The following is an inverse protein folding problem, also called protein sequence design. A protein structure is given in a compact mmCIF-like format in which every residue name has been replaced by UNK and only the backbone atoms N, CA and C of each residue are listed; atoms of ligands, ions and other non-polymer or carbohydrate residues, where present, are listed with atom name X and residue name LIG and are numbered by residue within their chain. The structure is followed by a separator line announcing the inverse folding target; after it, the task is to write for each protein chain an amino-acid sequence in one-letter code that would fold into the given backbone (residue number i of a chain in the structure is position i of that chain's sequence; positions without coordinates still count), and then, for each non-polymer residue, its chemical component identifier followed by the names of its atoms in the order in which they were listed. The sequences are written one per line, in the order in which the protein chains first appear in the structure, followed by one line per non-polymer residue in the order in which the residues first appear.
data_IF_152532474259
#
_entry.id   IF_152532474259
#
_cell.length_a   1.000
_cell.length_b   1.000
_cell.length_c   1.000
_cell.angle_alpha   90.00
_cell.angle_beta   90.00
_cell.angle_gamma   90.00
#
_symmetry.space_group_name_H-M   'P 1'
#
loop_
_entity.id
_entity.type
_entity.pdbx_description
1 polymer ?
#
# COMPACT_ATOMS: atom_id res chain seq x y z
N UNK A 1 -34.26 5.24 0.35
CA UNK A 1 -33.60 4.39 -0.66
C UNK A 1 -31.82 4.19 -0.15
N UNK A 2 -31.46 2.51 -0.75
CA UNK A 2 -30.40 1.94 0.26
C UNK A 2 -29.21 2.69 -0.91
N UNK A 3 -28.32 3.38 -0.28
CA UNK A 3 -27.21 4.82 -1.03
C UNK A 3 -26.86 3.59 -1.92
N UNK A 4 -26.40 3.59 -3.10
CA UNK A 4 -25.68 3.29 -4.03
C UNK A 4 -24.18 2.78 -3.61
N UNK A 5 -24.14 1.27 -3.73
CA UNK A 5 -22.65 1.07 -3.32
C UNK A 5 -22.15 0.70 -4.54
N UNK A 6 -20.61 1.14 -4.64
CA UNK A 6 -19.63 -0.06 -5.87
C UNK A 6 -18.91 -0.89 -5.04
N UNK A 7 -18.85 -1.78 -4.60
CA UNK A 7 -18.03 -2.89 -4.20
C UNK A 7 -17.46 -4.01 -5.01
N UNK A 8 -15.89 -4.00 -5.20
CA UNK A 8 -14.95 -5.06 -5.28
C UNK A 8 -14.92 -6.22 -4.27
N UNK A 9 -14.88 -7.50 -4.33
CA UNK A 9 -14.36 -8.34 -3.48
C UNK A 9 -12.73 -8.94 -4.17
N UNK A 10 -11.93 -8.65 -3.31
CA UNK A 10 -10.38 -8.48 -3.65
C UNK A 10 -9.85 -10.12 -3.15
N UNK A 11 -8.76 -10.29 -3.85
CA UNK A 11 -8.40 -11.79 -3.23
C UNK A 11 -7.89 -12.08 -1.66
N UNK A 12 -8.02 -11.20 -1.04
CA UNK A 12 -8.10 -11.21 0.43
C UNK A 12 -9.28 -11.93 0.87
N UNK A 13 -10.12 -11.43 0.16
CA UNK A 13 -11.46 -11.35 0.47
C UNK A 13 -11.91 -10.42 1.35
N UNK A 14 -11.40 -9.13 1.34
CA UNK A 14 -11.70 -7.71 1.55
C UNK A 14 -12.72 -7.13 0.60
N UNK A 15 -13.20 -6.22 0.82
CA UNK A 15 -14.56 -5.41 -0.16
C UNK A 15 -13.75 -3.81 -0.28
N UNK A 16 -13.47 -3.93 -1.32
CA UNK A 16 -13.34 -2.40 -1.60
C UNK A 16 -14.46 -1.55 -1.92
N UNK A 17 -15.45 -0.60 -1.28
CA UNK A 17 -16.10 0.86 -1.86
C UNK A 17 -15.17 1.42 -2.66
N UNK A 18 -15.48 1.48 -4.21
CA UNK A 18 -15.08 2.37 -4.85
C UNK A 18 -16.04 3.90 -4.81
N UNK A 19 -17.20 4.00 -4.05
CA UNK A 19 -17.93 5.50 -3.77
C UNK A 19 -17.32 6.06 -2.59
N UNK A 20 -16.74 4.81 -1.39
CA UNK A 20 -16.41 5.53 -0.05
C UNK A 20 -14.89 4.64 -0.30
N UNK A 21 -13.96 4.82 -0.31
CA UNK A 21 -12.48 3.86 -0.12
C UNK A 21 -12.14 4.28 1.22
N UNK A 22 -11.37 2.92 1.97
CA UNK A 22 -11.14 3.35 2.55
C UNK A 22 -9.61 2.94 2.89
N UNK A 23 -8.39 3.37 3.89
CA UNK A 23 -7.01 2.72 3.56
C UNK A 23 -7.10 1.45 4.09
N UNK A 24 -7.79 0.79 4.78
CA UNK A 24 -7.48 -0.61 5.20
C UNK A 24 -8.56 -1.32 3.97
N UNK A 25 -9.27 -1.35 2.85
CA UNK A 25 -9.95 -1.80 1.94
C UNK A 25 -9.10 -2.99 1.50
N UNK A 26 -8.03 -3.04 1.37
CA UNK A 26 -7.17 -3.64 0.13
C UNK A 26 -6.08 -4.15 1.40
N UNK A 27 -5.27 -5.11 1.04
CA UNK A 27 -4.37 -5.50 1.58
C UNK A 27 -3.02 -4.96 0.39
N UNK A 28 -1.92 -5.01 0.59
CA UNK A 28 -0.80 -4.77 0.17
C UNK A 28 -0.32 -5.87 -1.18
N UNK A 29 -0.78 -7.31 -1.20
CA UNK A 29 -0.86 -7.94 -2.02
C UNK A 29 -1.87 -8.13 -2.95
N UNK A 30 -3.32 -7.67 -2.30
CA UNK A 30 -4.37 -7.25 -3.54
C UNK A 30 -4.08 -5.61 -4.60
N UNK A 31 -3.41 -4.93 -3.89
CA UNK A 31 -2.47 -3.89 -5.06
C UNK A 31 -1.30 -4.50 -5.46
N UNK A 32 -0.28 -4.57 -5.22
CA UNK A 32 0.40 -5.72 -6.11
C UNK A 32 -0.52 -6.36 -7.40
N UNK A 33 -1.54 -7.37 -7.02
CA UNK A 33 -1.73 -8.14 -7.92
C UNK A 33 -3.09 -7.00 -9.27
N UNK A 34 -3.56 -6.31 -8.27
CA UNK A 34 -4.24 -5.12 -8.96
C UNK A 34 -3.30 -4.82 -9.92
N UNK A 35 -2.46 -4.15 -9.47
CA UNK A 35 -1.50 -3.61 -10.69
C UNK A 35 -0.72 -4.00 -11.40
N UNK A 36 -0.68 -5.07 -11.53
CA UNK A 36 0.48 -6.70 -12.11
C UNK A 36 -1.34 -7.19 -13.11
N UNK A 37 -2.39 -7.02 -12.84
CA UNK A 37 -3.04 -6.87 -13.99
C UNK A 37 -4.01 -5.91 -14.67
N UNK A 38 -3.54 -4.65 -14.15
CA UNK A 38 -4.03 -3.50 -15.06
C UNK A 38 -2.93 -3.17 -16.22
N UNK A 39 -3.50 -3.10 -17.30
CA UNK A 39 -2.52 -2.93 -18.55
C UNK A 39 -2.53 -1.57 -19.10
N UNK A 40 -1.22 -1.22 -19.20
CA UNK A 40 -0.70 0.09 -19.95
C UNK A 40 -0.96 -0.49 -21.60
N UNK A 41 -1.24 0.96 -22.32
CA UNK A 41 -1.80 0.85 -23.46
C UNK A 41 -2.63 0.37 -23.97
N UNK A 42 -3.75 0.37 -23.55
CA UNK A 42 -4.99 -0.60 -23.63
C UNK A 42 -4.89 -2.33 -23.85
N UNK A 43 -4.05 -1.99 -23.15
CA UNK A 43 -3.07 -4.21 -23.47
C UNK A 43 -2.28 -4.57 -24.40
N UNK A 44 -2.12 -3.37 -25.22
CA UNK A 44 -1.59 -3.86 -26.40
C UNK A 44 -0.08 -3.84 -26.31
N UNK A 45 0.82 -4.74 -27.28
CA UNK A 45 2.10 -4.86 -27.09
C UNK A 45 2.45 -5.37 -28.33
N UNK A 46 3.58 -5.22 -28.48
CA UNK A 46 4.22 -6.14 -29.62
C UNK A 46 4.94 -7.30 -29.20
N UNK A 47 4.85 -7.64 -27.77
CA UNK A 47 5.35 -8.83 -27.20
C UNK A 47 4.00 -9.38 -26.73
N UNK A 48 4.20 -11.11 -26.32
CA UNK A 48 3.28 -12.01 -26.02
C UNK A 48 2.32 -11.81 -24.85
N UNK A 49 3.41 -11.05 -24.06
CA UNK A 49 2.17 -10.33 -22.86
C UNK A 49 1.97 -8.56 -22.71
N UNK A 50 1.06 -7.81 -22.37
CA UNK A 50 0.88 -6.92 -22.50
C UNK A 50 1.47 -6.03 -20.91
N UNK A 51 2.05 -5.05 -21.26
CA UNK A 51 2.97 -4.23 -20.10
C UNK A 51 1.71 -3.55 -18.30
N UNK A 52 2.12 -3.99 -17.91
CA UNK A 52 1.86 -3.96 -16.64
C UNK A 52 1.98 -2.50 -16.11
N UNK A 53 0.98 -2.36 -14.87
CA UNK A 53 0.82 -1.12 -14.37
C UNK A 53 2.18 -1.46 -13.51
N UNK A 54 2.40 -2.23 -12.56
CA UNK A 54 3.35 -2.67 -11.51
C UNK A 54 4.54 -2.70 -12.54
N UNK A 55 4.48 -2.96 -13.36
CA UNK A 55 6.08 -2.80 -14.27
C UNK A 55 6.24 -1.73 -14.68
N UNK A 56 5.61 -0.62 -15.09
CA UNK A 56 5.61 0.80 -15.30
C UNK A 56 5.54 1.54 -14.22
N UNK A 57 5.60 1.07 -12.65
CA UNK A 57 5.38 1.71 -11.87
C UNK A 57 7.11 1.85 -10.97
N UNK A 58 7.70 0.20 -11.37
CA UNK A 58 8.75 0.05 -10.94
C UNK A 58 10.39 0.99 -12.07
N UNK A 59 9.97 1.13 -13.13
CA UNK A 59 10.38 1.61 -13.72
C UNK A 59 10.77 3.05 -13.45
N UNK A 60 9.23 3.79 -13.25
CA UNK A 60 9.25 5.26 -12.96
C UNK A 60 10.43 5.77 -12.01
N UNK A 61 10.14 4.36 -11.12
CA UNK A 61 10.95 4.52 -9.93
C UNK A 61 12.01 4.84 -9.84
N UNK A 62 12.75 3.68 -10.42
CA UNK A 62 14.47 3.02 -11.53
C UNK A 62 14.71 4.65 -12.11
N UNK A 63 13.70 5.48 -12.81
CA UNK A 63 14.02 6.95 -13.71
C UNK A 63 14.37 8.03 -12.89
N UNK A 64 13.60 7.73 -11.96
CA UNK A 64 12.95 9.21 -11.15
C UNK A 64 14.54 8.98 -9.80
N UNK A 65 14.94 7.60 -9.33
CA UNK A 65 16.12 7.49 -8.45
C UNK A 65 17.67 8.01 -9.51
N UNK A 66 17.43 7.47 -10.80
CA UNK A 66 18.45 7.91 -11.70
C UNK A 66 18.88 9.50 -12.03
N UNK A 67 17.69 9.81 -11.82
CA UNK A 67 17.91 11.37 -12.07
C UNK A 67 18.51 12.38 -10.77
N UNK A 68 18.38 11.93 -9.68
CA UNK A 68 19.28 12.74 -9.09
C UNK A 68 19.93 11.94 -8.11
N UNK A 69 21.37 11.65 -8.61
CA UNK A 69 22.04 10.31 -8.03
C UNK A 69 22.96 11.23 -6.76
N UNK A 70 23.06 11.90 -6.65
CA UNK A 70 23.45 12.91 -5.81
C UNK A 70 22.76 13.61 -4.29
N UNK A 71 21.25 13.34 -4.72
CA UNK A 71 20.46 13.56 -3.65
C UNK A 71 19.23 12.59 -3.71
N UNK A 72 19.65 10.98 -3.17
CA UNK A 72 18.85 10.23 -3.25
C UNK A 72 17.39 10.83 -2.75
N UNK A 73 16.35 9.87 -3.32
CA UNK A 73 14.96 9.91 -2.28
C UNK A 73 14.82 9.63 -1.01
N UNK A 74 14.59 10.26 -0.25
CA UNK A 74 14.08 9.68 0.90
C UNK A 74 13.08 8.46 0.81
N UNK A 75 12.92 7.03 1.66
CA UNK A 75 11.98 6.26 1.34
C UNK A 75 10.74 6.48 1.29
N UNK A 76 10.48 7.78 1.81
CA UNK A 76 8.81 7.91 1.73
C UNK A 76 8.86 8.79 0.28
N UNK A 77 9.38 9.44 -0.37
CA UNK A 77 9.41 10.04 -1.60
C UNK A 77 9.61 8.88 -2.87
N UNK A 78 10.44 7.59 -2.54
CA UNK A 78 10.33 6.37 -2.74
C UNK A 78 9.06 5.98 -3.05
N UNK A 79 8.35 5.85 -1.95
CA UNK A 79 7.44 4.78 -2.03
C UNK A 79 6.19 5.83 -2.67
N UNK A 80 6.09 7.13 -2.60
CA UNK A 80 5.48 7.98 -3.45
C UNK A 80 5.26 7.89 -4.80
N UNK A 81 6.77 7.79 -5.08
CA UNK A 81 7.15 7.51 -6.52
C UNK A 81 6.74 6.22 -7.35
N UNK A 82 6.96 5.43 -6.57
CA UNK A 82 6.22 3.53 -6.70
C UNK A 82 4.45 3.73 -6.34
N UNK A 83 3.76 4.35 -5.85
CA UNK A 83 2.77 4.53 -5.80
C UNK A 83 1.74 5.36 -6.67
N UNK A 84 2.45 6.09 -7.60
CA UNK A 84 1.68 7.43 -8.31
C UNK A 84 0.68 7.03 -9.09
N UNK A 85 0.68 5.43 -9.29
CA UNK A 85 -0.73 5.30 -10.37
C UNK A 85 -1.16 4.28 -9.34
N UNK A 86 -1.56 4.33 -7.88
CA UNK A 86 -2.05 3.08 -7.17
C UNK A 86 -3.46 2.91 -7.47
N UNK A 87 -3.98 3.99 -7.09
CA UNK A 87 -5.70 4.08 -7.53
C UNK A 87 -6.17 2.99 -9.14
N UNK A 88 -5.24 3.26 -10.06
CA UNK A 88 -5.74 2.47 -11.14
C UNK A 88 -6.55 0.84 -10.72
N UNK A 89 -5.18 -0.13 -10.27
CA UNK A 89 -5.43 -1.60 -9.76
C UNK A 89 -6.82 -1.31 -8.75
N UNK A 90 -6.81 -0.09 -7.96
CA UNK A 90 -8.57 -0.11 -7.11
C UNK A 90 -9.62 0.16 -8.29
N UNK A 91 -9.41 1.05 -9.21
CA UNK A 91 -10.49 1.47 -10.45
C UNK A 91 -11.05 0.66 -11.42
N UNK A 92 -10.41 -1.48 -10.70
CA UNK A 92 -10.68 -2.47 -11.05
C UNK A 92 -10.17 -2.66 -12.40
N UNK A 93 -8.87 -2.10 -12.74
CA UNK A 93 -7.61 -2.30 -13.95
C UNK A 93 -7.93 -1.45 -14.90
N UNK A 94 -8.76 0.01 -14.92
CA UNK A 94 -8.99 0.89 -15.50
C UNK A 94 -7.94 1.65 -15.70
N UNK A 95 -6.83 1.18 -16.53
CA UNK A 95 -5.92 2.49 -16.83
C UNK A 95 -6.18 3.65 -18.36
N UNK A 96 -7.18 4.57 -18.15
CA UNK A 96 -7.30 6.11 -19.56
C UNK A 96 -5.89 6.07 -19.56
N UNK A 97 -5.30 6.05 -21.11
CA UNK A 97 -3.90 6.89 -21.39
C UNK A 97 -4.62 8.66 -21.41
N UNK A 98 -3.45 9.08 -20.83
CA UNK A 98 -3.47 10.23 -19.99
C UNK A 98 -4.40 11.58 -21.11
N UNK A 99 -4.18 11.37 -22.09
CA UNK A 99 -5.29 12.33 -23.10
C UNK A 99 -6.87 12.27 -22.99
N UNK A 100 -7.11 10.72 -22.41
CA UNK A 100 -8.46 10.82 -22.65
C UNK A 100 -9.06 11.48 -20.79
N UNK A 101 -8.62 11.04 -19.92
CA UNK A 101 -8.59 11.40 -18.62
C UNK A 101 -9.44 12.78 -18.34
N UNK A 102 -9.33 14.09 -19.03
CA UNK A 102 -10.25 15.23 -19.57
C UNK A 102 -11.13 14.53 -19.86
N UNK A 103 -11.42 13.88 -20.86
CA UNK A 103 -12.99 13.73 -21.44
C UNK A 103 -13.73 12.62 -20.40
N UNK A 104 -13.30 12.21 -19.40
CA UNK A 104 -14.30 10.65 -18.80
C UNK A 104 -15.24 12.14 -17.90
N UNK A 105 -15.31 12.88 -17.88
CA UNK A 105 -16.00 14.09 -16.55
C UNK A 105 -15.65 14.07 -15.61
N UNK A 106 -15.81 14.97 -14.65
CA UNK A 106 -15.84 15.15 -13.43
C UNK A 106 -16.01 13.93 -12.08
N UNK A 107 -17.15 13.45 -12.38
CA UNK A 107 -17.24 11.93 -11.95
C UNK A 107 -16.21 10.63 -11.52
N UNK A 108 -15.16 10.97 -12.91
CA UNK A 108 -14.15 10.32 -12.98
C UNK A 108 -13.00 10.49 -12.33
N UNK A 109 -12.99 11.52 -12.07
CA UNK A 109 -12.09 12.53 -11.89
C UNK A 109 -11.75 12.41 -9.84
N UNK A 110 -13.06 12.76 -9.27
CA UNK A 110 -13.63 12.61 -8.24
C UNK A 110 -13.16 11.24 -7.85
N UNK A 111 -13.71 10.00 -8.52
CA UNK A 111 -13.78 8.87 -7.88
C UNK A 111 -11.82 8.66 -7.89
N UNK A 112 -10.97 9.11 -8.83
CA UNK A 112 -9.91 8.47 -8.97
C UNK A 112 -9.10 9.11 -7.67
N UNK A 113 -9.59 10.65 -7.47
CA UNK A 113 -8.74 11.29 -6.57
C UNK A 113 -9.31 10.76 -5.12
N UNK A 114 -10.48 10.37 -4.79
CA UNK A 114 -10.98 9.70 -3.55
C UNK A 114 -9.69 8.40 -3.54
N UNK A 115 -9.37 7.84 -4.60
CA UNK A 115 -8.98 6.67 -3.94
C UNK A 115 -7.06 6.87 -3.98
N UNK A 116 -6.78 7.79 -4.72
CA UNK A 116 -5.86 8.17 -4.51
C UNK A 116 -5.39 8.81 -2.99
N UNK A 117 -6.22 9.56 -2.72
CA UNK A 117 -6.36 10.26 -1.30
C UNK A 117 -6.32 8.85 -0.76
N UNK A 118 -7.04 7.78 -0.40
CA UNK A 118 -7.24 6.67 0.09
C UNK A 118 -5.58 5.94 0.46
N UNK A 119 -5.09 6.13 -0.72
CA UNK A 119 -3.68 5.13 -1.12
C UNK A 119 -2.75 6.07 0.14
N UNK A 120 -2.88 7.54 -0.07
CA UNK A 120 -1.87 8.00 0.10
C UNK A 120 -2.07 8.09 1.82
N UNK A 121 -3.31 8.17 2.48
CA UNK A 121 -3.41 7.81 3.84
C UNK A 121 -2.77 6.63 4.36
N UNK A 122 -3.43 5.63 3.68
CA UNK A 122 -2.88 4.11 3.62
C UNK A 122 -1.20 3.96 3.60
N UNK A 123 -0.67 4.79 2.56
CA UNK A 123 0.96 4.63 2.73
C UNK A 123 1.90 5.57 3.36
N UNK A 124 0.86 6.42 4.07
CA UNK A 124 1.55 7.89 4.76
C UNK A 124 2.11 8.80 3.60
N UNK A 125 1.67 9.05 2.54
CA UNK A 125 2.99 9.49 1.43
C UNK A 125 3.14 10.80 1.90
N UNK A 126 4.31 11.14 1.81
CA UNK A 126 4.87 13.06 1.52
C UNK A 126 3.78 13.55 0.53
N UNK A 127 4.10 14.86 0.56
CA UNK A 127 3.39 15.50 -0.36
C UNK A 127 4.87 16.14 -1.34
N UNK A 128 3.92 16.24 -2.77
CA UNK A 128 4.68 17.01 -3.38
C UNK A 128 5.55 17.91 -3.40
N UNK A 129 7.33 18.01 -3.31
CA UNK A 129 7.92 19.37 -2.54
C UNK A 129 8.67 19.70 -3.90
N UNK A 130 8.98 21.15 -3.78
CA UNK A 130 9.74 21.76 -4.86
C UNK A 130 9.76 21.20 -5.83
N UNK A 131 10.66 20.72 -7.16
CA UNK A 131 10.75 20.53 -7.92
C UNK A 131 10.27 19.30 -8.30
N UNK A 132 9.65 18.01 -7.04
CA UNK A 132 9.54 16.89 -6.80
C UNK A 132 8.61 16.29 -7.98
N UNK A 133 7.46 17.13 -8.60
CA UNK A 133 6.41 16.65 -9.15
C UNK A 133 6.82 17.18 -10.76
N UNK A 134 7.89 17.92 -10.80
CA UNK A 134 8.34 17.98 -12.02
C UNK A 134 8.64 17.38 -12.53
N UNK A 135 10.08 16.76 -11.58
CA UNK A 135 10.85 15.68 -12.04
C UNK A 135 10.06 14.34 -12.12
N UNK A 136 8.84 14.27 -11.17
CA UNK A 136 8.24 12.97 -11.35
C UNK A 136 7.43 13.06 -13.25
N UNK A 137 6.68 13.78 -13.23
CA UNK A 137 6.25 13.95 -14.28
C UNK A 137 6.96 13.54 -15.72
N UNK A 138 8.17 14.32 -15.54
CA UNK A 138 9.56 13.81 -16.22
C UNK A 138 9.88 12.31 -16.69
N UNK A 139 9.95 11.56 -15.29
CA UNK A 139 10.34 10.59 -15.32
C UNK A 139 9.32 9.62 -15.59
N UNK A 140 8.15 9.42 -15.78
CA UNK A 140 6.79 9.37 -16.20
C UNK A 140 6.45 9.45 -17.51
N UNK A 141 6.20 10.68 -17.89
CA UNK A 141 6.91 10.67 -19.40
C UNK A 141 8.16 10.11 -20.32
N UNK A 142 9.10 9.90 -19.73
CA UNK A 142 10.56 9.08 -20.19
C UNK A 142 10.15 7.56 -20.44
N UNK A 143 9.18 7.32 -19.36
CA UNK A 143 8.88 5.75 -19.23
C UNK A 143 8.04 5.54 -20.08
N UNK A 144 7.11 6.27 -20.33
CA UNK A 144 5.67 6.31 -21.49
C UNK A 144 6.42 6.45 -22.74
N UNK A 145 7.79 7.04 -23.07
CA UNK A 145 8.31 6.99 -24.57
C UNK A 145 8.87 5.71 -24.56
N UNK A 146 9.75 5.42 -23.63
CA UNK A 146 10.43 4.31 -23.89
C UNK A 146 9.35 2.97 -24.04
N UNK A 147 8.39 3.04 -23.13
CA UNK A 147 7.58 1.92 -23.27
C UNK A 147 6.68 2.14 -24.93
N UNK A 148 6.37 3.11 -25.06
CA UNK A 148 5.85 3.51 -26.61
C UNK A 148 6.30 2.59 -27.72
N UNK A 149 8.25 3.12 -27.62
CA UNK A 149 8.61 2.71 -28.50
C UNK A 149 9.28 1.15 -28.92
N UNK A 150 9.37 0.53 -26.95
CA UNK A 150 9.97 -0.96 -26.92
C UNK A 150 9.21 -1.77 -26.90
N UNK A 151 7.91 -1.37 -26.40
CA UNK A 151 6.63 -1.99 -26.21
C UNK A 151 5.90 -2.13 -27.18
N UNK A 152 5.25 -1.17 -26.97
CA UNK A 152 4.32 -1.34 -28.18
C UNK A 152 4.69 -1.45 -29.47
N UNK A 153 5.53 -0.89 -30.03
CA UNK A 153 6.62 -0.19 -30.93
C UNK A 153 6.14 0.81 -31.93
N UNK A 154 5.36 1.97 -31.22
CA UNK A 154 5.20 3.20 -31.77
C UNK A 154 7.04 3.82 -32.61
N UNK A 155 6.84 4.35 -34.14
CA UNK A 155 8.06 4.96 -33.89
C UNK A 155 8.55 5.88 -33.82
N UNK A 156 9.45 6.56 -33.51
CA UNK A 156 10.27 7.31 -32.73
C UNK A 156 9.46 9.33 -33.34
N UNK A 157 9.36 9.16 -34.08
CA UNK A 157 8.60 10.28 -34.72
C UNK A 157 7.92 10.39 -34.76
N UNK A 158 6.38 9.54 -34.15
CA UNK A 158 4.89 9.78 -33.53
C UNK A 158 5.08 9.27 -32.42
N UNK A 159 5.52 9.30 -31.83
CA UNK A 159 5.86 9.44 -30.43
C UNK A 159 6.60 10.79 -30.40
N UNK A 160 6.67 11.30 -30.98
CA UNK A 160 6.92 13.01 -30.58
C UNK A 160 5.70 13.75 -31.35
N UNK A 161 5.55 13.66 -32.35
CA UNK A 161 4.19 14.15 -32.96
C UNK A 161 2.95 13.64 -32.81
N UNK A 162 2.51 12.46 -32.35
CA UNK A 162 1.23 12.24 -32.25
C UNK A 162 1.31 12.22 -30.86
N UNK A 163 2.28 11.33 -30.19
CA UNK A 163 1.96 11.31 -28.52
C UNK A 163 2.50 12.43 -27.55
N UNK A 164 3.20 13.70 -28.64
CA UNK A 164 3.57 14.83 -27.94
C UNK A 164 4.54 14.94 -26.90
N UNK A 165 5.05 13.93 -27.31
CA UNK A 165 6.19 13.44 -25.85
C UNK A 165 8.08 13.67 -26.42
N UNK A 166 7.88 14.99 -26.18
CA UNK A 166 8.94 15.58 -26.79
C UNK A 166 10.50 14.54 -25.99
N UNK A 167 10.95 13.98 -25.53
CA UNK A 167 11.96 13.12 -24.63
C UNK A 167 12.22 11.97 -25.18
N UNK A 168 13.45 12.08 -25.51
CA UNK A 168 14.07 10.84 -26.27
C UNK A 168 14.24 9.64 -25.41
N UNK A 169 13.52 8.41 -26.09
CA UNK A 169 12.80 7.11 -25.13
C UNK A 169 14.26 6.41 -25.06
N UNK A 170 14.44 5.78 -23.88
CA UNK A 170 16.01 5.50 -23.31
C UNK A 170 16.24 4.23 -24.60
N UNK A 171 18.00 3.94 -24.51
CA UNK A 171 18.40 2.83 -25.00
C UNK A 171 18.19 1.45 -24.57
N UNK A 172 18.64 1.53 -22.89
CA UNK A 172 18.83 0.05 -22.07
C UNK A 172 17.59 0.08 -21.68
N UNK A 173 16.89 -0.73 -21.06
CA UNK A 173 16.19 -0.87 -20.03
C UNK A 173 16.59 -0.81 -18.71
N UNK A 174 16.28 -0.13 -17.53
CA UNK A 174 16.50 0.30 -16.72
C UNK A 174 16.42 -0.69 -15.30
N UNK A 175 15.11 -1.84 -15.76
CA UNK A 175 14.76 -2.60 -15.04
C UNK A 175 15.52 -3.84 -15.05
N UNK A 176 15.91 -4.65 -13.81
CA UNK A 176 16.59 -5.68 -14.04
C UNK A 176 16.00 -6.96 -14.66
N UNK A 177 16.91 -7.43 -15.73
CA UNK A 177 16.34 -8.45 -16.58
C UNK A 177 16.57 -9.77 -16.28
N UNK A 178 15.61 -10.40 -16.52
CA UNK A 178 14.69 -11.53 -15.64
C UNK A 178 14.89 -12.59 -16.68
N UNK A 179 15.01 -14.15 -15.60
CA UNK A 179 15.58 -15.10 -16.68
C UNK A 179 14.88 -15.33 -17.41
N UNK A 180 14.58 -15.67 -18.70
CA UNK A 180 13.92 -16.39 -19.94
C UNK A 180 13.40 -15.02 -20.44
N UNK A 181 13.31 -13.38 -20.06
CA UNK A 181 13.22 -12.40 -20.81
C UNK A 181 13.80 -11.64 -21.28
N UNK A 182 13.42 -11.06 -22.32
CA UNK A 182 14.63 -9.53 -23.20
C UNK A 182 13.98 -8.31 -22.27
N UNK A 183 15.13 -7.20 -22.35
CA UNK A 183 15.30 -5.99 -22.13
C UNK A 183 13.41 -5.50 -22.96
N UNK A 184 12.89 -4.60 -22.10
CA UNK A 184 11.89 -3.94 -22.31
C UNK A 184 10.48 -5.29 -22.46
N UNK A 185 10.39 -6.52 -22.32
CA UNK A 185 9.52 -7.56 -22.71
C UNK A 185 8.85 -7.01 -21.14
N UNK A 186 7.59 -7.10 -21.41
CA UNK A 186 6.68 -7.33 -20.26
C UNK A 186 6.81 -8.84 -19.42
N UNK A 187 6.33 -8.28 -18.09
CA UNK A 187 6.89 -9.54 -17.29
C UNK A 187 5.47 -10.22 -16.70
N UNK A 188 5.04 -11.39 -16.87
CA UNK A 188 3.98 -11.96 -16.23
C UNK A 188 3.61 -11.49 -14.92
N UNK A 189 2.10 -11.73 -14.86
CA UNK A 189 1.77 -10.83 -14.07
C UNK A 189 1.90 -11.44 -12.50
N UNK A 190 2.25 -12.52 -12.26
CA UNK A 190 2.59 -13.21 -11.17
C UNK A 190 4.25 -12.66 -10.64
N UNK A 191 4.77 -12.45 -11.88
CA UNK A 191 6.26 -11.94 -11.47
C UNK A 191 6.38 -10.28 -11.53
N UNK A 192 5.37 -9.46 -12.03
CA UNK A 192 5.33 -7.77 -11.66
C UNK A 192 4.89 -8.19 -10.21
N UNK A 193 3.37 -8.79 -10.30
CA UNK A 193 3.09 -8.33 -8.81
C UNK A 193 4.21 -9.12 -7.39
N UNK A 194 5.10 -10.00 -7.62
CA UNK A 194 5.99 -10.03 -6.40
C UNK A 194 6.82 -9.20 -6.42
N UNK A 195 7.72 -8.73 -7.77
CA UNK A 195 8.61 -7.48 -7.59
C UNK A 195 8.25 -6.01 -7.13
N UNK A 196 6.53 -5.71 -7.88
CA UNK A 196 6.45 -4.84 -6.82
C UNK A 196 5.86 -5.07 -5.64
N UNK A 197 5.42 -6.18 -5.13
CA UNK A 197 5.27 -6.17 -3.49
C UNK A 197 6.65 -6.24 -2.92
N UNK A 198 7.86 -6.97 -3.36
CA UNK A 198 9.02 -7.05 -2.77
C UNK A 198 9.32 -5.13 -2.35
N UNK A 199 9.49 -4.41 -3.04
CA UNK A 199 9.85 -3.37 -3.31
C UNK A 199 9.06 -2.40 -2.35
N UNK A 200 7.79 -2.52 -2.75
CA UNK A 200 7.19 -2.27 -1.44
C UNK A 200 7.02 -2.29 -0.29
N UNK A 201 7.20 -3.45 0.34
CA UNK A 201 8.01 -3.68 1.56
C UNK A 201 8.94 -3.21 1.83
N UNK A 202 9.84 -3.26 1.18
CA UNK A 202 11.29 -3.02 1.54
C UNK A 202 11.10 -1.27 1.59
N UNK A 203 10.61 -0.38 0.86
CA UNK A 203 10.23 0.90 1.12
C UNK A 203 9.43 1.35 2.24
N UNK A 204 8.38 0.44 2.90
CA UNK A 204 7.93 0.67 4.00
C UNK A 204 8.84 0.43 5.45
N UNK A 205 9.64 -1.03 4.88
CA UNK A 205 10.57 -0.78 6.54
C UNK A 205 11.41 0.01 6.22
N UNK A 206 11.81 0.84 5.27
CA UNK A 206 12.96 1.84 5.26
C UNK A 206 12.48 3.12 5.78
N UNK A 207 11.08 3.49 5.47
CA UNK A 207 10.22 4.26 5.64
C UNK A 207 9.97 4.51 7.62
N UNK A 208 10.25 3.04 8.24
CA UNK A 208 9.77 3.07 9.37
C UNK A 208 10.94 3.02 10.12
N UNK A 209 12.44 2.64 9.43
CA UNK A 209 13.51 3.37 10.00
C UNK A 209 14.28 3.87 10.05
N UNK A 210 13.75 5.06 9.00
CA UNK A 210 14.01 6.25 9.13
C UNK A 210 13.30 7.40 9.48
N UNK A 211 12.14 6.94 10.49
CA UNK A 211 11.15 7.85 11.52
C UNK A 211 12.68 7.63 12.59
N UNK A 212 13.15 8.67 12.95
CA UNK A 212 13.85 8.69 14.35
C UNK A 212 12.94 8.16 15.21
N UNK A 213 13.80 7.06 15.97
CA UNK A 213 13.15 6.24 17.11
C UNK A 213 12.09 7.59 17.68
N UNK A 214 11.09 8.16 17.74
CA UNK A 214 10.49 9.26 18.71
C UNK A 214 10.93 8.80 19.55
N UNK A 215 11.61 9.31 20.35
CA UNK A 215 12.42 9.14 21.98
C UNK A 215 10.88 9.25 22.84
N UNK A 216 10.52 10.34 22.26
CA UNK A 216 9.44 10.93 22.86
C UNK A 216 7.66 10.42 22.78
N UNK A 217 7.77 9.54 21.74
CA UNK A 217 6.47 8.84 21.01
C UNK A 217 6.47 7.19 22.21
N UNK A 218 8.01 6.98 21.74
CA UNK A 218 8.83 5.39 22.10
C UNK A 218 8.10 5.44 24.00
N UNK A 219 8.86 6.70 25.00
CA UNK A 219 9.11 7.07 26.11
C UNK A 219 7.08 7.08 26.48
N UNK A 220 6.47 7.94 25.45
CA UNK A 220 4.99 8.14 25.75
C UNK A 220 4.28 6.39 25.75
N UNK A 221 4.43 5.79 24.92
CA UNK A 221 4.38 4.37 24.87
C UNK A 221 4.37 3.54 26.32
N UNK A 222 5.90 4.17 26.35
CA UNK A 222 6.46 3.03 27.63
C UNK A 222 5.90 3.50 28.74
N UNK A 223 5.63 4.59 28.82
CA UNK A 223 5.11 5.54 30.13
C UNK A 223 3.56 4.93 30.24
N UNK A 224 2.55 4.88 28.85
CA UNK A 224 0.90 4.05 28.84
C UNK A 224 1.05 2.97 29.13
N UNK A 225 2.43 2.11 28.90
CA UNK A 225 2.17 0.55 28.74
C UNK A 225 2.43 0.27 30.56
N UNK A 226 2.83 1.20 30.97
CA UNK A 226 3.35 0.89 32.80
C UNK A 226 1.69 1.58 33.40
N UNK A 227 1.29 2.26 32.52
CA UNK A 227 0.03 2.74 33.09
C UNK A 227 -0.90 1.74 33.12
N UNK A 228 -0.95 1.11 31.85
CA UNK A 228 -2.07 -0.35 31.33
C UNK A 228 -1.65 -1.04 31.98
N UNK A 229 -0.33 -1.56 32.61
CA UNK A 229 0.05 -2.59 33.29
C UNK A 229 -0.35 -2.47 34.69
N UNK A 230 -0.18 -1.30 35.38
CA UNK A 230 -0.96 -0.80 36.99
C UNK A 230 -2.35 -1.05 36.93
N UNK A 231 -2.87 -1.10 35.63
CA UNK A 231 -4.67 -0.76 35.94
C UNK A 231 -5.21 -2.50 35.53
N UNK A 232 -4.36 -3.14 34.63
CA UNK A 232 -4.39 -4.82 34.60
C UNK A 232 -4.11 -5.20 35.86
N UNK A 233 -3.24 -5.21 36.77
CA UNK A 233 -3.13 -5.60 38.03
C UNK A 233 -4.32 -5.42 38.73
N UNK A 234 -4.64 -4.30 39.32
CA UNK A 234 -5.86 -3.88 39.42
C UNK A 234 -7.04 -4.87 39.66
N UNK A 235 -7.33 -5.20 38.23
CA UNK A 235 -8.68 -5.84 38.00
C UNK A 235 -8.57 -6.89 38.96
N UNK A 236 -10.08 -7.50 39.20
CA UNK A 236 -9.95 -8.11 39.93
C UNK A 236 -9.90 -9.76 39.65
N UNK A 237 -9.54 -10.64 40.16
CA UNK A 237 -9.52 -12.29 39.31
C UNK A 237 -10.49 -12.54 38.61
N UNK A 238 -11.60 -12.00 38.98
CA UNK A 238 -12.85 -12.57 38.33
C UNK A 238 -12.56 -12.04 36.67
N UNK A 239 -12.38 -10.91 36.75
CA UNK A 239 -12.40 -9.67 35.25
C UNK A 239 -10.96 -10.42 34.56
N UNK A 240 -9.66 -10.50 35.31
CA UNK A 240 -8.77 -11.15 34.55
C UNK A 240 -9.14 -12.83 34.20
N UNK A 241 -10.23 -13.49 34.46
CA UNK A 241 -10.12 -14.84 34.37
C UNK A 241 -11.60 -15.18 32.75
N UNK A 242 -11.38 -13.86 32.42
CA UNK A 242 -11.90 -13.84 31.14
C UNK A 242 -10.39 -13.90 29.84
N UNK A 243 -9.54 -13.28 30.51
CA UNK A 243 -8.34 -14.42 29.42
C UNK A 243 -8.44 -15.65 30.15
N UNK A 244 -8.04 -16.73 28.35
CA UNK A 244 -8.18 -17.91 28.97
C UNK A 244 -6.72 -18.68 29.53
N UNK A 245 -5.74 -18.03 29.50
CA UNK A 245 -4.38 -18.30 30.25
C UNK A 245 -4.38 -17.18 31.55
N UNK A 246 -3.67 -17.60 32.94
CA UNK A 246 -3.28 -16.77 33.62
C UNK A 246 -2.21 -16.12 33.02
N UNK A 247 -2.12 -14.72 32.89
CA UNK A 247 -1.10 -13.96 32.75
C UNK A 247 -0.05 -13.89 33.84
N UNK A 248 1.09 -15.29 33.73
CA UNK A 248 2.01 -15.39 34.82
C UNK A 248 2.84 -14.30 34.38
N UNK A 249 3.14 -13.43 35.71
CA UNK A 249 4.45 -12.68 36.07
C UNK A 249 3.77 -10.83 35.28
N UNK A 250 4.47 -9.87 35.41
CA UNK A 250 4.24 -8.47 35.56
C UNK A 250 3.91 -8.17 34.27
N UNK A 251 4.33 -8.63 33.17
CA UNK A 251 4.42 -8.01 32.03
C UNK A 251 3.24 -7.74 30.95
N UNK A 252 2.58 -6.69 30.45
CA UNK A 252 1.59 -6.86 29.32
C UNK A 252 2.78 -6.94 28.23
N UNK A 253 2.61 -7.44 26.97
CA UNK A 253 3.22 -8.08 25.65
C UNK A 253 3.19 -6.31 25.53
N UNK A 254 4.17 -6.00 24.80
CA UNK A 254 4.59 -4.76 24.08
C UNK A 254 3.54 -4.72 22.51
N UNK A 255 2.84 -5.72 22.36
CA UNK A 255 2.06 -5.73 21.14
C UNK A 255 1.30 -4.97 20.97
N UNK A 256 1.15 -3.49 20.87
CA UNK A 256 -0.23 -2.89 20.34
C UNK A 256 -0.94 -3.40 19.34
N UNK A 257 -2.15 -3.64 19.24
CA UNK A 257 -3.07 -3.19 18.25
C UNK A 257 -4.33 -1.91 18.07
N UNK A 258 -4.17 -2.02 16.80
CA UNK A 258 -5.91 -0.73 16.64
C UNK A 258 -6.73 -1.90 15.95
N UNK A 259 -7.81 -1.88 16.60
CA UNK A 259 -9.08 -2.91 16.58
C UNK A 259 -10.06 -1.95 16.14
N UNK A 260 -10.64 -2.16 14.70
CA UNK A 260 -11.56 -1.56 13.88
C UNK A 260 -12.49 -2.73 13.61
N UNK A 261 -13.78 -2.51 14.48
CA UNK A 261 -14.74 -3.86 14.54
C UNK A 261 -15.94 -3.44 12.94
N UNK A 262 -16.50 -4.54 12.28
CA UNK A 262 -17.15 -4.21 11.46
C UNK A 262 -18.47 -3.86 11.76
N UNK A 263 -18.91 -3.71 13.23
CA UNK A 263 -20.24 -3.53 13.44
C UNK A 263 -20.27 -1.90 14.27
N UNK A 264 -20.90 -1.38 13.67
CA UNK A 264 -20.43 0.49 13.97
C UNK A 264 -20.91 0.79 15.50
N UNK A 265 -20.65 -0.10 16.53
CA UNK A 265 -20.46 0.54 17.80
C UNK A 265 -19.25 0.12 18.43
N UNK A 266 -17.95 0.06 17.85
CA UNK A 266 -16.78 0.61 18.22
C UNK A 266 -15.60 0.53 17.43
N UNK A 267 -15.79 1.83 17.31
CA UNK A 267 -14.79 2.52 15.69
C UNK A 267 -13.33 2.84 16.76
N UNK A 268 -12.29 1.96 16.47
CA UNK A 268 -10.83 2.51 16.73
C UNK A 268 -10.66 2.14 17.91
N UNK A 269 -10.44 1.09 18.45
CA UNK A 269 -10.16 0.95 20.16
C UNK A 269 -8.73 0.09 20.21
N UNK A 270 -7.98 1.33 20.45
CA UNK A 270 -6.45 0.58 20.64
C UNK A 270 -6.12 0.34 22.06
N UNK A 271 -5.23 -1.22 21.99
CA UNK A 271 -4.97 -1.73 23.33
C UNK A 271 -3.57 -2.62 22.90
N UNK A 272 -3.74 -3.34 24.07
CA UNK A 272 -2.19 -4.45 24.24
C UNK A 272 -2.84 -6.02 24.51
N UNK A 273 -2.63 -6.40 23.35
CA UNK A 273 -2.73 -7.85 23.31
C UNK A 273 -2.21 -8.77 24.58
N UNK A 274 -3.44 -9.44 25.58
CA UNK A 274 -2.96 -10.08 27.05
C UNK A 274 -3.30 -11.35 26.72
N UNK A 275 -3.74 -12.15 25.57
CA UNK A 275 -4.32 -13.16 25.63
C UNK A 275 -4.74 -14.08 24.32
N UNK A 276 -4.70 -14.56 23.74
CA UNK A 276 -4.22 -15.51 21.83
C UNK A 276 -3.85 -16.99 22.25
N UNK A 277 -3.69 -17.17 20.61
CA UNK A 277 -2.98 -17.84 20.04
C UNK A 277 -1.17 -17.76 19.88
N UNK A 278 -0.31 -18.46 20.10
CA UNK A 278 0.71 -18.39 19.80
C UNK A 278 1.34 -19.02 18.18
N UNK A 279 1.73 -18.21 17.16
CA UNK A 279 2.59 -19.60 16.31
C UNK A 279 3.98 -20.01 17.10
N UNK A 280 4.16 -21.03 16.07
CA UNK A 280 5.76 -21.23 16.26
C UNK A 280 7.16 -20.52 16.13
N UNK A 281 6.90 -19.10 16.19
CA UNK A 281 8.03 -18.28 16.09
C UNK A 281 7.76 -17.55 17.64
N UNK A 282 6.43 -17.48 17.91
CA UNK A 282 5.92 -16.98 19.26
C UNK A 282 5.10 -15.62 19.40
N UNK A 283 5.07 -15.37 18.04
CA UNK A 283 4.06 -14.21 17.93
C UNK A 283 2.89 -14.37 17.55
N UNK A 284 1.89 -13.25 18.23
CA UNK A 284 0.64 -13.65 18.26
C UNK A 284 -0.10 -14.19 16.74
N UNK A 285 -1.66 -15.18 16.98
CA UNK A 285 -1.83 -15.50 15.91
C UNK A 285 -3.26 -14.35 15.68
N UNK A 286 -3.40 -13.29 15.06
CA UNK A 286 -4.48 -12.22 14.93
C UNK A 286 -5.99 -12.46 14.25
N UNK A 287 -5.52 -13.80 13.47
CA UNK A 287 -6.91 -13.66 12.61
C UNK A 287 -7.79 -14.79 13.63
N UNK A 288 -7.58 -15.42 14.52
CA UNK A 288 -8.25 -16.00 15.52
C UNK A 288 -8.81 -15.29 16.47
N UNK A 289 -9.65 -15.97 17.38
CA UNK A 289 -9.93 -14.77 18.82
C UNK A 289 -9.03 -14.81 19.71
N UNK A 290 -8.85 -13.68 20.20
CA UNK A 290 -7.80 -12.78 21.37
C UNK A 290 -8.25 -11.95 22.28
N UNK A 291 -7.85 -11.36 23.06
CA UNK A 291 -8.21 -10.18 24.51
C UNK A 291 -7.38 -9.39 23.90
N UNK A 292 -7.82 -8.21 24.16
CA UNK A 292 -7.16 -6.75 24.15
C UNK A 292 -7.49 -5.87 25.27
N UNK A 293 -6.53 -5.93 26.23
CA UNK A 293 -6.86 -4.71 27.36
C UNK A 293 -6.47 -3.05 26.52
N UNK A 294 -7.56 -2.76 26.56
CA UNK A 294 -7.62 -1.21 26.02
C UNK A 294 -7.46 -0.27 26.89
N UNK A 295 -6.76 0.89 26.23
CA UNK A 295 -7.08 2.47 26.78
C UNK A 295 -7.78 2.63 27.77
N UNK A 296 -9.17 2.21 27.82
CA UNK A 296 -10.23 2.72 28.33
C UNK A 296 -10.40 1.51 29.66
N UNK A 297 -9.09 0.61 30.08
CA UNK A 297 -8.92 -0.15 30.77
C UNK A 297 -10.34 -1.23 30.92
N UNK A 298 -10.43 -1.63 29.77
CA UNK A 298 -11.52 -2.27 29.42
C UNK A 298 -11.08 -3.56 28.56
N UNK A 299 -11.14 -4.97 28.82
CA UNK A 299 -11.13 -6.48 28.16
C UNK A 299 -12.09 -6.55 27.34
N UNK A 300 -11.40 -7.03 26.42
CA UNK A 300 -12.82 -6.90 25.00
C UNK A 300 -12.10 -8.18 24.16
N UNK A 301 -12.68 -9.42 23.95
CA UNK A 301 -12.73 -10.43 22.94
C UNK A 301 -12.56 -10.01 21.76
N UNK A 302 -11.49 -10.38 21.17
CA UNK A 302 -11.66 -9.59 19.62
C UNK A 302 -11.56 -10.91 18.80
N UNK A 303 -12.44 -11.05 17.47
CA UNK A 303 -12.32 -11.89 16.66
C UNK A 303 -11.46 -11.60 15.11
N UNK A 304 -10.54 -11.85 15.25
CA UNK A 304 -9.66 -11.27 14.01
C UNK A 304 -10.37 -11.52 12.22
N UNK A 305 -11.04 -12.42 12.29
CA UNK A 305 -11.77 -12.91 11.19
C UNK A 305 -13.02 -12.14 10.89
N UNK A 306 -13.17 -11.20 12.09
CA UNK A 306 -14.38 -10.30 11.53
C UNK A 306 -14.27 -8.93 12.29
N UNK A 307 -13.26 -8.44 12.41
CA UNK A 307 -12.62 -7.32 12.63
C UNK A 307 -11.03 -7.06 12.05
N UNK A 308 -10.69 -5.75 11.64
CA UNK A 308 -9.45 -5.53 11.21
C UNK A 308 -8.60 -5.20 12.46
N UNK A 309 -7.58 -6.02 12.06
CA UNK A 309 -6.33 -5.37 13.71
C UNK A 309 -5.24 -5.09 13.08
N UNK A 310 -5.06 -3.95 13.46
CA UNK A 310 -3.35 -3.74 12.80
C UNK A 310 -2.33 -3.56 14.43
N UNK A 311 -1.20 -4.28 13.92
CA UNK A 311 -0.25 -3.69 14.83
C UNK A 311 0.37 -2.61 14.71
N UNK A 312 0.41 -1.99 16.06
CA UNK A 312 1.19 -0.13 15.79
C UNK A 312 2.47 -0.24 16.11
#
# INVERSE_FOLDING_TARGET
MRPDRAFILLGSGRRLDLLDPRPHDWTDADLAVGLSRTYRWGGHSRWELPLSVAQHSLLVLALRQAMQPHQPLTPGEALRELLHDAEEALMGGFDPVSPLRPHLGDEFQALAERLRSAVAVRYRLPDWKGDDLVLHKRADRLAAASEALHVVGWPREEVRDTLNIQLTPLRADPLPLLDGLQPWEPWPARRAAALFLAKLRELQGAVHLERPADLTGALEREKELARLAAAFQRLSPAARSRCSRPVEGSSLTDTWVSVEADDVSQWGTEGVVVDGERDEDGEWVLDGEFTVFTEDEELIVVRGCSCTVEVL
#
